data_IF_995289546316
#
_entry.id   IF_995289546316
#
_cell.length_a   1.000
_cell.length_b   1.000
_cell.length_c   1.000
_cell.angle_alpha   90.00
_cell.angle_beta   90.00
_cell.angle_gamma   90.00
#
_symmetry.space_group_name_H-M   'P 1'
#
loop_
_entity.id
_entity.type
_entity.pdbx_description
1 polymer ?
#
# COMPACT_ATOMS: atom_id res chain seq x y z
N UNK A 1 11.34 -9.66 -22.25
CA UNK A 1 10.86 -8.46 -21.37
C UNK A 1 10.17 -9.18 -19.60
N UNK A 2 10.23 -10.49 -19.68
CA UNK A 2 9.84 -11.17 -18.33
C UNK A 2 10.46 -10.20 -17.01
N UNK A 3 11.63 -9.66 -17.15
CA UNK A 3 12.36 -9.44 -15.79
C UNK A 3 12.01 -7.91 -15.64
N UNK A 4 10.67 -7.53 -16.01
CA UNK A 4 10.19 -6.12 -15.76
C UNK A 4 9.06 -6.47 -14.59
N UNK A 5 8.30 -7.25 -15.28
CA UNK A 5 6.94 -8.09 -14.68
C UNK A 5 7.14 -8.66 -13.14
N UNK A 6 8.68 -9.07 -13.20
CA UNK A 6 9.17 -10.10 -11.67
C UNK A 6 9.36 -8.98 -10.57
N UNK A 7 9.70 -7.68 -10.98
CA UNK A 7 10.54 -6.55 -10.69
C UNK A 7 9.43 -6.05 -9.75
N UNK A 8 8.35 -5.88 -10.43
CA UNK A 8 7.13 -5.62 -9.68
C UNK A 8 6.36 -6.28 -9.16
N UNK A 9 6.39 -7.77 -9.09
CA UNK A 9 5.81 -8.40 -8.40
C UNK A 9 6.98 -8.25 -7.02
N UNK A 10 8.23 -8.71 -6.94
CA UNK A 10 9.22 -8.31 -6.20
C UNK A 10 9.48 -7.18 -4.96
N UNK A 11 9.01 -6.02 -5.82
CA UNK A 11 8.34 -4.87 -4.99
C UNK A 11 6.95 -5.01 -3.51
N UNK A 12 6.15 -5.78 -4.39
CA UNK A 12 5.26 -6.24 -3.50
C UNK A 12 5.69 -7.28 -2.25
N UNK A 13 6.69 -8.24 -2.08
CA UNK A 13 6.99 -9.24 -1.42
C UNK A 13 8.41 -8.82 -0.73
N UNK A 14 8.51 -7.23 -0.71
CA UNK A 14 9.55 -6.59 -0.33
C UNK A 14 8.81 -5.70 1.07
N UNK A 15 9.61 -5.75 2.71
CA UNK A 15 8.71 -5.21 3.63
C UNK A 15 8.12 -3.61 3.08
N UNK A 16 6.93 -3.38 2.79
CA UNK A 16 6.76 -2.27 2.40
C UNK A 16 6.94 -0.91 3.13
N UNK A 17 7.59 -0.33 2.70
CA UNK A 17 8.13 1.30 3.19
C UNK A 17 6.81 2.25 3.03
N UNK A 18 6.27 2.83 4.41
CA UNK A 18 6.03 3.86 4.27
C UNK A 18 5.48 4.67 3.47
N UNK A 19 6.08 5.27 2.44
CA UNK A 19 5.79 5.73 1.50
C UNK A 19 4.88 5.08 0.42
N UNK A 20 5.14 3.91 0.26
CA UNK A 20 4.76 3.15 -0.86
C UNK A 20 3.36 2.52 -0.01
N UNK A 21 3.03 2.31 1.19
CA UNK A 21 1.61 1.78 2.00
C UNK A 21 0.91 2.62 1.63
N UNK A 22 1.28 4.07 1.83
CA UNK A 22 0.64 4.97 1.79
C UNK A 22 -0.14 5.73 0.16
N UNK A 23 0.91 5.67 -0.52
CA UNK A 23 0.45 5.45 -1.83
C UNK A 23 -0.35 4.07 -1.82
N UNK A 24 0.26 3.12 -1.79
CA UNK A 24 -1.03 1.82 -2.13
C UNK A 24 -2.69 2.15 -1.75
N UNK A 25 -2.45 2.73 -0.16
CA UNK A 25 -3.78 2.92 -0.06
C UNK A 25 -4.67 3.86 -0.31
N UNK A 26 -3.87 4.82 -1.14
CA UNK A 26 -4.26 6.58 -1.67
C UNK A 26 -5.29 5.64 -3.32
N UNK A 27 -4.42 5.02 -4.15
CA UNK A 27 -4.64 4.35 -4.96
C UNK A 27 -5.70 3.48 -5.13
N UNK A 28 -5.57 2.45 -4.00
CA UNK A 28 -6.54 1.67 -3.47
C UNK A 28 -8.63 2.37 -3.30
N UNK A 29 -8.50 3.31 -2.34
CA UNK A 29 -9.26 3.91 -2.65
C UNK A 29 -9.94 4.79 -3.62
N UNK A 30 -9.07 5.40 -4.42
CA UNK A 30 -9.62 5.77 -5.91
C UNK A 30 -10.63 4.92 -6.66
N UNK A 31 -9.15 3.55 -6.55
CA UNK A 31 -9.43 2.44 -7.82
C UNK A 31 -11.05 1.80 -7.01
N UNK A 32 -11.82 1.97 -6.04
CA UNK A 32 -12.63 1.87 -5.38
C UNK A 32 -12.57 0.37 -4.86
N UNK A 33 -11.23 -0.32 -4.56
CA UNK A 33 -11.02 -1.53 -4.68
C UNK A 33 -11.86 -1.94 -3.33
N UNK A 34 -11.33 -3.54 -2.71
CA UNK A 34 -12.52 -4.14 -2.00
C UNK A 34 -12.48 -3.42 -0.44
N UNK A 35 -13.59 -3.65 0.22
CA UNK A 35 -13.58 -3.07 1.85
C UNK A 35 -12.41 -3.54 2.77
N UNK A 36 -12.32 -5.06 2.38
CA UNK A 36 -11.48 -5.96 3.12
C UNK A 36 -9.76 -5.78 2.84
N UNK A 37 -9.60 -5.23 1.68
CA UNK A 37 -8.03 -4.92 0.89
C UNK A 37 -7.96 -3.36 1.91
N UNK A 38 -8.74 -2.45 2.01
CA UNK A 38 -8.60 -1.28 2.50
C UNK A 38 -8.60 -1.16 3.86
N UNK A 39 -9.14 -2.07 4.28
CA UNK A 39 -9.10 -2.45 6.37
C UNK A 39 -7.58 -3.07 6.20
N UNK A 40 -6.95 -3.99 5.49
CA UNK A 40 -5.93 -4.35 5.74
C UNK A 40 -4.68 -3.16 5.64
N UNK A 41 -4.84 -2.47 4.59
CA UNK A 41 -3.81 -1.48 4.28
C UNK A 41 -3.87 -0.46 5.87
N UNK A 42 -5.42 -0.24 6.68
CA UNK A 42 -6.16 1.26 7.18
C UNK A 42 -5.02 0.19 8.88
N UNK A 43 -4.86 -1.16 8.97
CA UNK A 43 -4.30 -1.45 9.92
C UNK A 43 -2.87 -1.56 9.95
N UNK A 44 -2.58 -1.77 8.86
CA UNK A 44 -1.33 -1.82 8.52
C UNK A 44 -0.61 -0.50 8.55
N UNK A 45 -0.97 0.76 8.25
CA UNK A 45 -0.98 2.28 8.91
C UNK A 45 -1.48 2.43 10.33
N UNK A 46 -1.96 1.90 10.76
CA UNK A 46 -1.87 2.24 12.40
C UNK A 46 -0.84 1.36 13.29
N UNK A 47 -0.65 0.62 12.78
CA UNK A 47 0.81 -0.39 13.18
C UNK A 47 1.75 0.32 13.27
N UNK A 48 2.24 1.21 12.30
CA UNK A 48 2.85 1.83 12.21
C UNK A 48 3.33 3.23 12.57
N UNK A 49 1.73 3.73 13.60
CA UNK A 49 2.12 5.27 13.66
C UNK A 49 1.41 6.21 12.34
N UNK A 50 1.49 5.79 10.97
CA UNK A 50 1.27 6.76 9.87
C UNK A 50 0.20 7.55 9.82
N UNK A 51 -1.13 7.32 10.56
CA UNK A 51 -2.04 8.08 10.88
C UNK A 51 -2.26 9.39 10.26
N UNK A 52 -1.32 10.25 10.84
CA UNK A 52 -0.53 11.79 10.55
C UNK A 52 -0.49 12.01 9.34
N UNK A 53 0.02 10.85 8.30
CA UNK A 53 0.56 11.47 6.50
C UNK A 53 -0.37 10.83 6.30
N UNK A 54 -2.00 10.79 6.50
CA UNK A 54 -3.22 10.88 5.59
C UNK A 54 -3.95 11.57 5.79
N UNK A 55 -3.55 13.09 6.61
CA UNK A 55 -4.26 14.02 7.02
C UNK A 55 -3.73 15.24 6.34
N UNK A 56 -2.26 15.03 5.79
CA UNK A 56 -1.34 16.20 5.70
C UNK A 56 -1.59 16.04 4.28
#
# INVERSE_FOLDING_TARGET
MIARTLKDKASLLRPLKDEHLLEVYREAKKMNLSNEFIELLEDAIELRNLEHRLKA
#
